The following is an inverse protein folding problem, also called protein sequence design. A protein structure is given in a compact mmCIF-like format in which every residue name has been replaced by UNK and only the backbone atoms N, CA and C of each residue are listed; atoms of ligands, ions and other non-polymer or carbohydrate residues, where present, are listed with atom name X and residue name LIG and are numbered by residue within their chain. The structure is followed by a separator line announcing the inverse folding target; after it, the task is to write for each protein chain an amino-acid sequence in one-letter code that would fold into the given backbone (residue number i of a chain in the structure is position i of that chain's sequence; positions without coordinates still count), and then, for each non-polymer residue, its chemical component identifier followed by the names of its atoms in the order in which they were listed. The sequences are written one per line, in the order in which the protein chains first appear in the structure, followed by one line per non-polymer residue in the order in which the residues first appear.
data_IF_781662543260
#
_entry.id   IF_781662543260
#
_cell.length_a   1.000
_cell.length_b   1.000
_cell.length_c   1.000
_cell.angle_alpha   90.00
_cell.angle_beta   90.00
_cell.angle_gamma   90.00
#
_symmetry.space_group_name_H-M   'P 1'
#
loop_
_entity.id
_entity.type
_entity.pdbx_description
1 polymer ?
#
# COMPACT_ATOMS: atom_id res chain seq x y z
N UNK A 1 -25.84 -2.88 -20.04
CA UNK A 1 -25.30 -1.80 -19.49
C UNK A 1 -25.49 -0.18 -20.26
N UNK A 2 -26.24 0.59 -19.27
CA UNK A 2 -27.07 1.90 -20.12
C UNK A 2 -26.27 2.90 -20.32
N UNK A 3 -26.28 3.37 -21.71
CA UNK A 3 -25.65 4.63 -22.37
C UNK A 3 -26.47 6.22 -21.58
N UNK A 4 -25.51 6.78 -21.47
CA UNK A 4 -25.58 8.21 -21.20
C UNK A 4 -26.44 9.26 -21.62
N UNK A 5 -27.09 9.72 -20.69
CA UNK A 5 -27.72 11.14 -20.69
C UNK A 5 -28.70 11.83 -19.55
N UNK A 6 -27.94 11.63 -18.32
CA UNK A 6 -28.62 12.12 -17.46
C UNK A 6 -27.81 13.01 -16.44
N UNK A 7 -28.59 14.50 -16.37
CA UNK A 7 -28.17 15.52 -15.62
C UNK A 7 -27.25 15.21 -14.70
N UNK A 8 -27.60 14.28 -13.75
CA UNK A 8 -26.79 14.13 -12.55
C UNK A 8 -25.35 13.55 -12.69
N UNK A 9 -24.61 13.17 -13.73
CA UNK A 9 -23.31 13.32 -14.09
C UNK A 9 -22.44 13.92 -13.94
N UNK A 10 -22.68 15.42 -14.27
CA UNK A 10 -22.24 16.95 -14.27
C UNK A 10 -21.87 16.91 -12.73
N UNK A 11 -22.92 16.75 -11.93
CA UNK A 11 -22.79 16.66 -10.42
C UNK A 11 -21.79 15.78 -9.80
N UNK A 12 -22.06 14.67 -9.86
CA UNK A 12 -21.32 13.00 -9.38
C UNK A 12 -19.67 13.31 -10.04
N UNK A 13 -19.77 14.34 -11.50
CA UNK A 13 -18.06 14.25 -11.71
C UNK A 13 -17.60 14.88 -11.19
N UNK A 14 -18.38 16.41 -10.38
CA UNK A 14 -17.43 17.36 -9.57
C UNK A 14 -17.50 16.72 -8.39
N UNK A 15 -18.08 16.02 -7.48
CA UNK A 15 -17.73 15.34 -6.52
C UNK A 15 -17.06 14.19 -6.27
N UNK A 16 -16.99 13.57 -7.48
CA UNK A 16 -15.91 12.32 -7.74
C UNK A 16 -13.94 13.64 -7.68
N UNK A 17 -14.59 14.46 -8.42
CA UNK A 17 -13.00 15.50 -8.84
C UNK A 17 -12.75 16.05 -7.47
N UNK A 18 -13.64 16.30 -6.50
CA UNK A 18 -13.19 16.95 -5.41
C UNK A 18 -12.68 16.37 -3.79
N UNK A 19 -13.44 15.09 -4.25
CA UNK A 19 -13.14 13.89 -3.54
C UNK A 19 -11.24 13.14 -3.66
N UNK A 20 -11.10 13.52 -5.27
CA UNK A 20 -9.73 12.87 -5.50
C UNK A 20 -8.60 14.51 -5.33
N UNK A 21 -9.15 15.41 -5.65
CA UNK A 21 -8.50 16.11 -5.28
C UNK A 21 -7.92 16.50 -3.64
N UNK A 22 -9.05 16.04 -2.98
CA UNK A 22 -8.86 16.17 -1.62
C UNK A 22 -7.50 14.99 -1.30
N UNK A 23 -7.61 14.21 -1.55
CA UNK A 23 -6.74 12.90 -1.78
C UNK A 23 -5.53 13.16 -1.96
N UNK A 24 -5.48 14.21 -3.48
CA UNK A 24 -4.23 14.69 -3.69
C UNK A 24 -3.48 15.61 -2.73
N UNK A 25 -4.06 16.32 -2.48
CA UNK A 25 -3.79 17.54 -1.53
C UNK A 25 -2.74 17.10 -0.52
N UNK A 26 -3.46 15.93 0.09
CA UNK A 26 -3.43 15.57 1.68
C UNK A 26 -2.14 15.14 1.80
N UNK A 27 -2.08 14.33 0.15
CA UNK A 27 -0.48 13.21 0.10
C UNK A 27 -0.17 13.81 -0.77
N UNK A 28 0.08 14.53 -1.10
CA UNK A 28 0.89 15.48 -2.16
C UNK A 28 1.25 14.89 -3.41
N UNK A 29 0.14 14.16 -3.87
CA UNK A 29 0.15 13.06 -5.41
C UNK A 29 -0.24 14.86 -6.46
N UNK A 30 0.55 14.45 -7.35
CA UNK A 30 0.11 15.53 -8.48
C UNK A 30 -1.57 15.29 -9.30
N UNK A 31 -2.06 16.38 -9.26
CA UNK A 31 -3.77 16.30 -9.25
C UNK A 31 -4.12 16.02 -10.81
N UNK A 32 -3.36 15.78 -11.75
CA UNK A 32 -2.82 15.05 -13.00
C UNK A 32 -2.93 13.56 -12.87
N UNK A 33 -2.70 12.93 -11.93
CA UNK A 33 -1.95 11.60 -11.80
C UNK A 33 -3.26 10.66 -12.18
N UNK A 34 -3.59 9.82 -12.70
CA UNK A 34 -4.55 9.50 -13.54
C UNK A 34 -4.77 8.06 -12.58
N UNK A 35 -6.27 8.52 -12.39
CA UNK A 35 -6.87 7.48 -11.74
C UNK A 35 -8.12 7.10 -12.46
N UNK A 36 -9.17 5.58 -12.12
CA UNK A 36 -10.01 5.22 -12.53
C UNK A 36 -11.45 5.01 -11.69
N UNK A 37 -12.53 5.28 -12.07
CA UNK A 37 -14.03 5.70 -11.44
C UNK A 37 -14.71 4.19 -11.67
N UNK A 38 -15.31 4.21 -10.14
CA UNK A 38 -16.24 3.02 -10.75
C UNK A 38 -17.19 2.15 -9.23
N UNK A 39 -18.14 1.36 -9.50
CA UNK A 39 -18.29 0.63 -7.83
C UNK A 39 -18.40 -0.46 -8.41
N UNK A 40 -18.06 -1.21 -7.13
CA UNK A 40 -18.33 -2.66 -7.09
C UNK A 40 -20.25 -3.50 -7.51
N UNK A 41 -20.33 -4.51 -8.01
CA UNK A 41 -21.39 -5.03 -8.04
C UNK A 41 -22.13 -4.68 -9.74
N UNK A 42 -23.40 -4.91 -9.58
CA UNK A 42 -24.12 -5.15 -11.13
C UNK A 42 -25.72 -4.34 -10.01
N UNK A 43 -25.44 -3.73 -9.10
CA UNK A 43 -26.72 -3.12 -8.66
C UNK A 43 -26.64 -2.30 -7.22
N UNK A 44 -27.41 -1.20 -7.04
CA UNK A 44 -27.20 -0.23 -5.77
C UNK A 44 -27.05 -1.35 -4.19
N UNK A 45 -27.61 -1.74 -4.30
CA UNK A 45 -27.41 -2.79 -2.69
C UNK A 45 -26.00 -3.05 -2.51
N UNK A 46 -25.96 -3.95 -3.60
CA UNK A 46 -24.66 -4.81 -3.74
C UNK A 46 -23.52 -3.92 -3.77
N UNK A 47 -23.39 -2.63 -4.28
CA UNK A 47 -22.21 -1.37 -4.45
C UNK A 47 -22.45 -1.00 -3.21
N UNK A 48 -22.83 -0.78 -2.72
CA UNK A 48 -23.38 -0.34 -0.82
C UNK A 48 -22.47 -1.48 -0.33
N UNK A 49 -22.91 -2.22 -0.06
CA UNK A 49 -22.29 -3.69 1.01
C UNK A 49 -21.07 -3.81 0.28
N UNK A 50 -20.59 -3.89 -0.65
CA UNK A 50 -19.27 -4.27 -1.32
C UNK A 50 -18.10 -2.79 -0.85
N UNK A 51 -18.41 -1.65 -1.10
CA UNK A 51 -17.69 -0.41 -0.36
C UNK A 51 -17.49 -0.50 1.08
N UNK A 52 -18.71 -0.80 1.58
CA UNK A 52 -18.99 -0.87 3.28
C UNK A 52 -17.47 -1.90 3.41
N UNK A 53 -17.75 -3.07 2.67
CA UNK A 53 -16.37 -4.16 3.33
C UNK A 53 -15.39 -3.35 2.68
N UNK A 54 -14.51 -2.62 1.94
CA UNK A 54 -13.91 -2.06 1.55
C UNK A 54 -13.24 -0.94 2.78
N UNK A 55 -14.26 -0.19 3.36
CA UNK A 55 -13.84 0.86 4.26
C UNK A 55 -13.99 0.52 5.69
N UNK A 56 -14.52 -0.55 5.91
CA UNK A 56 -15.16 -1.00 7.64
C UNK A 56 -14.58 -2.41 7.54
N UNK A 57 -14.39 -3.64 6.25
CA UNK A 57 -14.52 -4.83 6.47
C UNK A 57 -13.31 -5.45 5.74
N UNK A 58 -12.90 -6.61 5.60
CA UNK A 58 -11.52 -7.42 4.96
C UNK A 58 -10.98 -7.29 3.95
N UNK A 59 -12.10 -6.18 2.90
CA UNK A 59 -12.14 -6.66 1.21
C UNK A 59 -10.77 -5.74 1.00
N UNK A 60 -9.97 -6.88 -0.05
CA UNK A 60 -8.62 -6.33 -0.19
C UNK A 60 -8.56 -6.75 -1.36
N UNK A 61 -9.46 -7.02 -2.08
CA UNK A 61 -9.35 -7.82 -3.32
C UNK A 61 -10.65 -7.60 -4.46
N UNK A 62 -10.31 -7.66 -5.43
CA UNK A 62 -11.68 -8.16 -6.48
C UNK A 62 -11.76 -8.90 -7.37
N UNK A 63 -12.74 -9.54 -8.12
CA UNK A 63 -12.17 -10.28 -9.64
C UNK A 63 -13.01 -10.05 -10.64
N UNK A 64 -13.09 -10.07 -11.65
CA UNK A 64 -14.15 -9.93 -13.41
C UNK A 64 -13.74 -10.66 -14.00
N UNK A 65 -14.51 -11.13 -15.01
CA UNK A 65 -14.01 -11.90 -15.88
C UNK A 65 -12.93 -11.64 -17.13
N UNK A 66 -11.91 -12.44 -17.08
CA UNK A 66 -10.67 -11.97 -18.01
C UNK A 66 -10.88 -11.41 -19.44
N UNK A 67 -11.90 -11.87 -20.05
CA UNK A 67 -12.21 -11.40 -21.39
C UNK A 67 -13.15 -10.25 -21.41
N UNK A 68 -13.86 -9.94 -20.21
CA UNK A 68 -14.62 -8.49 -20.31
C UNK A 68 -13.46 -7.56 -19.57
N UNK A 69 -12.31 -7.78 -19.00
CA UNK A 69 -11.39 -7.10 -18.78
C UNK A 69 -10.51 -6.76 -19.92
N UNK A 70 -10.48 -7.87 -21.23
CA UNK A 70 -9.77 -7.31 -22.36
C UNK A 70 -10.60 -6.44 -23.46
N UNK A 71 -11.53 -6.64 -23.37
CA UNK A 71 -13.16 -5.90 -24.06
C UNK A 71 -12.95 -4.57 -23.61
N UNK A 72 -12.38 -4.23 -22.39
CA UNK A 72 -12.35 -2.82 -21.94
C UNK A 72 -11.23 -2.32 -21.29
N UNK A 73 -10.49 -1.83 -21.73
CA UNK A 73 -9.29 -1.70 -21.51
C UNK A 73 -9.06 -0.45 -20.25
N UNK A 74 -9.86 0.63 -20.87
CA UNK A 74 -9.77 1.43 -20.16
C UNK A 74 -10.59 1.42 -18.74
N UNK A 75 -11.29 1.08 -18.51
CA UNK A 75 -11.71 0.00 -17.21
C UNK A 75 -11.21 -1.11 -16.28
N UNK A 76 -10.15 -1.50 -16.90
CA UNK A 76 -9.09 -2.78 -16.51
C UNK A 76 -8.48 -2.47 -15.57
N UNK A 77 -7.92 -2.93 -14.47
CA UNK A 77 -7.29 -2.60 -13.16
C UNK A 77 -5.62 -2.72 -13.76
N UNK A 78 -5.41 -1.32 -13.35
CA UNK A 78 -3.90 -1.17 -13.51
C UNK A 78 -2.75 -1.37 -12.34
N UNK A 79 -1.68 -2.16 -12.35
CA UNK A 79 -0.70 -2.22 -11.93
C UNK A 79 -0.24 -0.85 -11.15
N UNK A 80 -0.53 -0.52 -10.30
CA UNK A 80 0.16 0.60 -9.23
C UNK A 80 -1.04 1.86 -9.80
N UNK A 81 -2.05 1.63 -10.05
CA UNK A 81 -2.92 2.85 -10.57
C UNK A 81 -3.70 2.98 -9.12
N UNK A 82 -4.87 4.20 -9.62
CA UNK A 82 -5.63 4.76 -8.19
C UNK A 82 -6.83 4.08 -8.78
N UNK A 83 -7.91 4.16 -7.97
CA UNK A 83 -9.48 4.20 -8.29
C UNK A 83 -9.60 4.87 -7.36
N UNK A 84 -10.81 5.42 -8.03
CA UNK A 84 -12.22 5.85 -6.83
C UNK A 84 -13.24 5.51 -6.78
N UNK A 85 -13.48 4.40 -6.06
CA UNK A 85 -14.81 3.79 -5.60
C UNK A 85 -15.88 4.53 -5.05
N UNK A 86 -17.13 4.56 -5.95
CA UNK A 86 -18.22 4.94 -5.52
C UNK A 86 -19.37 3.86 -4.98
N UNK A 87 -20.22 4.71 -4.96
CA UNK A 87 -21.82 3.97 -5.01
C UNK A 87 -22.02 4.13 -6.00
N UNK A 88 -23.23 3.31 -5.72
CA UNK A 88 -24.28 2.91 -7.40
C UNK A 88 -24.53 4.52 -8.51
N UNK A 89 -24.89 5.25 -7.16
CA UNK A 89 -25.39 6.75 -7.75
C UNK A 89 -24.07 7.46 -8.29
N UNK A 90 -22.96 7.07 -7.90
CA UNK A 90 -21.57 8.11 -8.36
C UNK A 90 -21.17 8.67 -7.22
N UNK A 91 -21.29 8.23 -5.93
CA UNK A 91 -21.28 9.29 -4.70
C UNK A 91 -19.66 8.45 -4.47
N UNK A 92 -18.70 9.54 -4.24
CA UNK A 92 -17.41 8.51 -4.05
C UNK A 92 -17.35 8.49 -2.61
N UNK A 93 -16.73 6.83 -2.26
CA UNK A 93 -16.13 6.53 -0.57
C UNK A 93 -14.70 6.19 -0.53
N UNK A 94 -14.36 6.02 -1.60
CA UNK A 94 -12.81 5.36 -0.98
C UNK A 94 -11.54 5.50 -2.14
N UNK A 95 -10.91 5.73 -1.88
CA UNK A 95 -9.20 5.65 -3.16
C UNK A 95 -8.70 4.79 -2.14
N UNK A 96 -8.89 3.46 -3.42
CA UNK A 96 -8.17 2.52 -3.48
C UNK A 96 -6.38 2.35 -4.46
N UNK A 97 -5.67 1.83 -4.38
CA UNK A 97 -4.48 1.23 -5.33
C UNK A 97 -4.24 -0.54 -5.45
N UNK A 98 -4.40 -0.64 -6.33
CA UNK A 98 -3.90 -1.99 -7.37
C UNK A 98 -2.30 -2.26 -6.72
N UNK A 99 -2.42 -3.40 -6.10
CA UNK A 99 -0.79 -3.32 -5.25
C UNK A 99 -0.22 -5.34 -6.45
N UNK A 100 -1.26 -6.01 -6.98
CA UNK A 100 -1.50 -7.11 -7.41
C UNK A 100 -2.11 -7.51 -8.57
N UNK A 101 -2.30 -8.01 -9.57
CA UNK A 101 -3.14 -8.49 -10.74
C UNK A 101 -2.50 -9.56 -11.05
N UNK A 102 -3.25 -10.56 -11.28
CA UNK A 102 -3.26 -11.96 -11.63
C UNK A 102 -4.57 -12.54 -12.78
N UNK A 103 -3.87 -13.49 -13.25
CA UNK A 103 -5.17 -14.29 -13.98
C UNK A 103 -5.14 -15.84 -13.75
N UNK A 104 -6.10 -15.92 -13.37
CA UNK A 104 -6.51 -17.50 -13.52
C UNK A 104 -7.60 -18.13 -13.76
N UNK A 105 -7.61 -19.46 -13.93
CA UNK A 105 -8.96 -20.20 -14.64
C UNK A 105 -10.08 -19.92 -12.73
N UNK A 106 -11.37 -19.61 -13.19
CA UNK A 106 -12.17 -19.82 -12.13
C UNK A 106 -12.07 -20.55 -10.93
N UNK A 107 -12.10 -22.42 -11.78
CA UNK A 107 -11.66 -23.19 -11.16
C UNK A 107 -10.22 -23.43 -9.84
N UNK A 108 -9.61 -22.57 -10.45
CA UNK A 108 -8.50 -22.26 -10.02
C UNK A 108 -7.93 -21.80 -9.00
N UNK A 109 -9.01 -20.36 -8.58
CA UNK A 109 -8.94 -19.47 -8.01
C UNK A 109 -8.89 -20.37 -6.26
N UNK A 110 -7.84 -19.95 -5.41
CA UNK A 110 -7.36 -20.05 -4.02
C UNK A 110 -8.31 -19.80 -2.63
N UNK A 111 -7.87 -20.45 -1.74
CA UNK A 111 -8.76 -20.09 -0.37
C UNK A 111 -8.33 -18.56 -0.01
N UNK A 112 -7.02 -18.22 -0.59
CA UNK A 112 -6.33 -17.02 0.18
C UNK A 112 -6.61 -15.98 -0.92
N UNK A 113 -7.28 -15.78 -1.55
CA UNK A 113 -7.50 -15.12 -2.63
C UNK A 113 -9.17 -14.49 -1.94
N UNK A 114 -9.82 -15.81 -1.70
CA UNK A 114 -11.34 -15.50 -1.15
C UNK A 114 -11.17 -15.16 0.26
N UNK A 115 -10.12 -15.43 1.42
CA UNK A 115 -9.98 -14.36 2.38
C UNK A 115 -9.50 -12.97 2.35
N UNK A 116 -8.74 -12.79 1.22
CA UNK A 116 -8.49 -11.12 0.91
C UNK A 116 -9.38 -10.21 0.18
N UNK A 117 -10.51 -10.87 -0.61
CA UNK A 117 -11.90 -10.68 -1.10
C UNK A 117 -12.65 -10.40 -0.41
N UNK A 118 -12.85 -11.10 0.84
CA UNK A 118 -13.54 -10.80 1.93
C UNK A 118 -15.28 -10.42 2.29
N UNK A 119 -15.29 -10.75 1.19
CA UNK A 119 -16.58 -11.28 1.15
C UNK A 119 -17.47 -12.18 1.92
N UNK A 120 -19.21 -12.10 2.17
CA UNK A 120 -19.38 -13.15 3.03
C UNK A 120 -18.93 -13.27 4.30
N UNK A 121 -18.59 -15.27 4.17
CA UNK A 121 -17.86 -16.16 5.10
C UNK A 121 -16.14 -16.14 4.96
N UNK A 122 -16.00 -15.68 4.00
CA UNK A 122 -14.54 -15.71 3.14
C UNK A 122 -13.64 -16.93 3.16
N UNK A 123 -14.94 -17.78 2.65
CA UNK A 123 -14.60 -19.29 2.13
C UNK A 123 -14.19 -19.07 1.05
N UNK A 124 -13.33 -20.09 0.41
CA UNK A 124 -13.68 -20.42 -1.11
C UNK A 124 -15.28 -20.96 -2.00
N UNK A 125 -16.17 -21.79 -1.48
CA UNK A 125 -16.72 -22.08 -1.30
C UNK A 125 -17.92 -21.28 -1.78
N UNK A 126 -18.01 -20.53 -0.60
CA UNK A 126 -18.97 -18.87 -0.39
C UNK A 126 -18.57 -17.82 -2.21
N UNK A 127 -17.38 -17.90 -2.20
CA UNK A 127 -16.70 -16.87 -3.17
C UNK A 127 -16.65 -17.34 -4.52
N UNK A 128 -16.96 -19.20 -4.64
CA UNK A 128 -17.03 -19.62 -5.80
C UNK A 128 -18.92 -19.71 -5.87
N UNK A 129 -19.55 -19.99 -4.98
CA UNK A 129 -20.91 -19.73 -5.38
C UNK A 129 -21.38 -18.52 -5.50
N UNK A 130 -21.09 -17.23 -5.07
CA UNK A 130 -21.31 -15.94 -5.10
C UNK A 130 -21.27 -15.28 -6.87
N UNK A 131 -20.20 -15.75 -7.22
CA UNK A 131 -19.18 -15.37 -8.47
C UNK A 131 -19.64 -16.16 -9.56
N UNK A 132 -20.09 -17.41 -9.35
CA UNK A 132 -20.95 -18.14 -10.47
C UNK A 132 -22.40 -17.65 -10.62
N UNK A 133 -22.39 -17.23 -10.10
CA UNK A 133 -24.16 -16.43 -10.05
C UNK A 133 -24.32 -15.32 -10.73
N UNK A 134 -22.82 -14.39 -9.98
CA UNK A 134 -22.67 -12.95 -10.34
C UNK A 134 -22.43 -13.67 -12.12
N UNK A 135 -21.04 -13.63 -12.64
CA UNK A 135 -20.48 -13.96 -13.75
C UNK A 135 -21.66 -14.60 -14.47
N UNK A 136 -22.36 -15.77 -14.15
CA UNK A 136 -23.01 -15.84 -14.96
C UNK A 136 -24.80 -15.58 -15.33
N UNK A 137 -24.89 -14.25 -14.88
CA UNK A 137 -25.73 -12.64 -15.34
C UNK A 137 -24.44 -12.06 -16.25
N UNK A 138 -23.22 -11.81 -15.97
CA UNK A 138 -22.59 -11.09 -16.77
C UNK A 138 -22.50 -11.74 -18.51
N UNK A 139 -22.36 -12.97 -18.50
CA UNK A 139 -22.36 -14.03 -19.61
C UNK A 139 -23.41 -13.92 -20.55
N UNK A 140 -24.63 -14.25 -19.81
CA UNK A 140 -26.16 -14.35 -20.42
C UNK A 140 -26.23 -12.94 -20.96
N UNK A 141 -26.13 -11.63 -20.23
CA UNK A 141 -26.21 -10.67 -21.01
C UNK A 141 -25.68 -10.10 -22.09
N UNK A 142 -24.48 -11.10 -22.37
CA UNK A 142 -23.26 -11.02 -23.59
C UNK A 142 -23.61 -12.45 -24.75
N UNK A 143 -24.52 -13.06 -24.56
CA UNK A 143 -25.42 -14.10 -25.23
C UNK A 143 -23.69 -15.17 -24.91
N UNK A 144 -23.42 -15.31 -23.79
CA UNK A 144 -22.15 -16.56 -23.77
C UNK A 144 -22.45 -17.32 -22.33
N UNK A 145 -21.63 -18.30 -21.58
CA UNK A 145 -22.26 -19.21 -20.98
C UNK A 145 -20.87 -19.41 -20.24
N UNK A 146 -21.16 -19.42 -18.64
CA UNK A 146 -20.59 -19.51 -17.71
C UNK A 146 -19.54 -20.89 -17.97
N UNK A 147 -18.57 -21.22 -17.58
CA UNK A 147 -17.45 -22.16 -17.65
C UNK A 147 -16.88 -22.05 -15.79
N UNK A 148 -16.32 -23.39 -15.60
CA UNK A 148 -15.17 -23.63 -14.62
C UNK A 148 -13.97 -23.41 -15.32
N UNK A 149 -13.40 -22.94 -16.55
CA UNK A 149 -12.12 -22.59 -17.28
C UNK A 149 -12.08 -21.30 -17.35
N UNK A 150 -13.45 -20.35 -17.17
CA UNK A 150 -13.46 -19.10 -17.60
C UNK A 150 -12.42 -18.53 -16.61
N UNK A 151 -11.26 -17.77 -17.74
CA UNK A 151 -10.23 -17.04 -17.15
C UNK A 151 -11.01 -15.82 -16.17
N UNK A 152 -10.52 -16.02 -14.85
CA UNK A 152 -10.75 -14.46 -14.00
C UNK A 152 -9.70 -13.69 -13.67
N UNK A 153 -9.85 -12.32 -14.11
CA UNK A 153 -8.99 -11.52 -13.63
C UNK A 153 -9.00 -11.29 -12.31
N UNK A 154 -7.81 -11.51 -11.49
CA UNK A 154 -7.84 -11.22 -9.55
C UNK A 154 -7.04 -10.28 -9.56
N UNK A 155 -7.86 -8.64 -8.82
CA UNK A 155 -6.94 -7.69 -8.35
C UNK A 155 -7.12 -8.01 -6.76
N UNK A 156 -5.81 -7.52 -6.41
CA UNK A 156 -5.30 -6.75 -4.98
C UNK A 156 -5.05 -5.39 -4.72
N UNK A 157 -5.54 -5.15 -3.74
CA UNK A 157 -5.44 -3.91 -3.41
C UNK A 157 -5.57 -3.09 -1.97
N UNK A 158 -4.57 -1.69 -2.08
CA UNK A 158 -5.26 -1.07 -0.47
C UNK A 158 -6.01 0.09 -0.91
N UNK A 159 -6.55 0.21 0.70
CA UNK A 159 -7.37 1.61 0.93
C UNK A 159 -6.31 2.06 1.74
N UNK A 160 -6.16 3.59 0.73
CA UNK A 160 -5.54 4.83 1.04
C UNK A 160 -6.53 5.89 1.60
N UNK A 161 -7.76 6.34 0.99
CA UNK A 161 -8.58 7.19 1.40
C UNK A 161 -10.15 6.74 2.10
N UNK A 162 -10.81 7.18 2.63
CA UNK A 162 -10.53 7.92 4.02
C UNK A 162 -9.22 7.54 4.45
N UNK A 163 -8.30 8.59 5.24
CA UNK A 163 -7.31 7.76 5.90
C UNK A 163 -7.48 7.13 7.03
N UNK A 164 -8.18 7.46 8.15
CA UNK A 164 -8.78 6.89 9.56
C UNK A 164 -8.97 4.92 9.20
N UNK A 165 -9.82 5.13 8.05
CA UNK A 165 -10.33 3.33 7.59
C UNK A 165 -8.76 2.97 6.81
N UNK A 166 -8.06 3.67 6.31
CA UNK A 166 -6.70 3.39 5.46
C UNK A 166 -5.98 2.59 6.77
N UNK A 167 -5.65 3.38 7.71
CA UNK A 167 -4.86 2.78 8.78
C UNK A 167 -5.47 2.00 10.33
N UNK A 168 -7.02 1.56 9.62
CA UNK A 168 -8.04 1.12 10.44
C UNK A 168 -8.38 -0.09 9.78
N UNK A 169 -7.34 -1.45 9.34
CA UNK A 169 -8.04 -1.99 8.72
C UNK A 169 -8.52 -3.63 9.25
N UNK A 170 -9.53 -3.72 9.38
CA UNK A 170 -10.54 -4.67 9.94
C UNK A 170 -10.17 -6.20 9.91
N UNK A 171 -9.82 -7.18 10.00
CA UNK A 171 -10.00 -8.65 10.41
C UNK A 171 -9.45 -8.81 8.72
N UNK A 172 -8.32 -8.16 8.48
CA UNK A 172 -7.41 -8.54 7.02
C UNK A 172 -6.05 -9.14 7.54
N UNK A 173 -5.46 -8.98 9.02
CA UNK A 173 -4.50 -9.66 9.24
C UNK A 173 -3.70 -8.32 8.65
N UNK A 174 -2.05 -8.74 8.86
CA UNK A 174 -1.13 -7.36 9.07
C UNK A 174 -0.86 -7.56 6.95
N UNK A 175 -0.54 -5.83 6.96
CA UNK A 175 -1.08 -4.96 5.27
C UNK A 175 0.31 -3.98 5.70
N UNK A 176 1.14 -4.30 4.00
CA UNK A 176 1.82 -2.89 3.70
C UNK A 176 1.17 -1.90 3.36
N UNK A 177 0.80 -0.78 3.66
CA UNK A 177 0.06 0.59 3.04
C UNK A 177 1.70 0.93 2.37
N UNK A 178 1.35 1.78 1.02
CA UNK A 178 2.25 2.22 0.41
C UNK A 178 1.52 3.74 0.55
N UNK A 179 2.73 4.65 0.59
CA UNK A 179 2.46 6.55 0.22
C UNK A 179 2.36 7.25 1.85
N UNK A 180 2.19 8.00 1.94
CA UNK A 180 1.58 9.04 3.09
C UNK A 180 0.16 9.08 3.80
N UNK A 181 0.10 8.83 4.44
CA UNK A 181 -1.28 8.69 5.37
C UNK A 181 -1.63 8.59 6.24
N UNK A 182 -1.69 10.48 6.96
CA UNK A 182 -2.17 11.26 8.26
C UNK A 182 -1.98 10.11 9.17
N UNK A 183 -0.99 10.47 10.08
CA UNK A 183 -0.77 10.22 11.81
C UNK A 183 0.23 8.96 11.73
N UNK A 184 0.32 8.18 10.63
CA UNK A 184 0.95 7.10 10.17
C UNK A 184 2.29 6.67 11.20
N UNK A 185 3.17 8.28 9.83
CA UNK A 185 4.68 8.49 10.61
C UNK A 185 4.42 8.82 12.34
N UNK A 186 3.62 9.60 12.85
CA UNK A 186 3.40 9.36 14.04
C UNK A 186 2.99 8.60 15.27
N UNK A 187 2.54 7.71 14.56
CA UNK A 187 2.70 6.41 14.93
C UNK A 187 3.59 5.69 15.29
N UNK A 188 4.46 5.50 14.02
CA UNK A 188 5.63 4.83 13.83
C UNK A 188 6.54 5.67 14.54
N UNK A 189 7.16 7.02 14.90
CA UNK A 189 7.50 7.52 15.89
C UNK A 189 7.46 7.05 17.21
N UNK A 190 6.23 7.28 17.39
CA UNK A 190 5.84 6.29 19.17
C UNK A 190 5.67 4.56 19.47
N UNK A 191 6.43 4.23 18.07
CA UNK A 191 6.73 2.95 17.55
C UNK A 191 8.38 2.77 18.52
N UNK A 192 8.79 3.68 17.92
CA UNK A 192 10.39 3.74 17.55
C UNK A 192 10.46 4.08 19.16
N UNK A 193 10.31 5.06 19.32
CA UNK A 193 10.54 5.76 20.64
C UNK A 193 10.17 5.12 22.02
N UNK A 194 9.02 4.30 21.68
CA UNK A 194 9.27 3.27 23.24
C UNK A 194 9.64 2.00 22.87
N UNK A 195 10.15 1.74 21.74
CA UNK A 195 11.18 0.41 21.50
C UNK A 195 12.65 0.80 22.06
N UNK A 196 12.90 1.68 21.79
CA UNK A 196 14.47 2.52 21.82
C UNK A 196 14.69 2.51 23.61
N UNK A 197 13.42 3.28 24.02
CA UNK A 197 13.70 3.46 25.38
C UNK A 197 13.83 2.12 26.62
N UNK A 198 12.76 1.25 26.08
CA UNK A 198 12.71 -0.03 26.38
C UNK A 198 14.31 -0.78 26.62
N UNK A 199 15.03 -0.72 25.35
CA UNK A 199 16.13 -1.85 25.01
C UNK A 199 17.29 -1.02 24.92
N UNK A 200 17.39 -0.10 25.14
CA UNK A 200 18.97 0.83 25.15
C UNK A 200 18.64 2.32 26.14
N UNK A 201 17.74 2.41 26.78
CA UNK A 201 17.75 3.84 27.67
C UNK A 201 17.66 4.73 26.42
N UNK A 202 17.25 4.63 25.46
CA UNK A 202 17.30 6.04 24.55
C UNK A 202 16.02 7.36 25.19
N UNK A 203 16.20 8.18 25.93
CA UNK A 203 14.98 9.69 26.39
C UNK A 203 14.68 10.19 25.46
N UNK A 204 14.40 11.65 26.28
CA UNK A 204 13.63 13.13 25.56
C UNK A 204 14.77 13.19 24.47
N UNK A 205 15.79 13.03 24.63
CA UNK A 205 16.80 13.41 23.42
C UNK A 205 16.41 13.18 22.04
N UNK A 206 16.36 11.34 21.90
CA UNK A 206 16.15 11.34 20.88
C UNK A 206 14.27 10.94 20.08
N UNK A 207 13.36 11.12 21.10
CA UNK A 207 12.35 11.24 20.87
C UNK A 207 12.16 12.70 20.38
N UNK A 208 12.91 13.75 20.50
CA UNK A 208 12.93 15.09 19.90
C UNK A 208 13.43 14.98 18.92
N UNK A 209 14.46 14.69 18.66
CA UNK A 209 15.47 14.39 17.17
C UNK A 209 14.61 13.18 16.56
N UNK A 210 13.93 12.73 16.86
CA UNK A 210 12.84 11.68 15.80
C UNK A 210 11.37 12.58 15.56
N UNK A 211 11.29 13.67 16.01
CA UNK A 211 9.57 14.04 15.51
C UNK A 211 10.62 15.26 15.16
N UNK A 212 11.38 15.99 15.18
CA UNK A 212 12.02 16.62 14.43
C UNK A 212 12.65 16.39 13.02
N UNK A 213 12.85 15.39 13.14
CA UNK A 213 13.13 14.87 11.81
C UNK A 213 12.00 14.52 10.79
N UNK A 214 11.10 13.92 11.09
CA UNK A 214 9.79 13.12 10.86
C UNK A 214 9.30 14.69 10.13
N UNK A 215 9.13 15.90 10.87
CA UNK A 215 8.13 17.23 10.53
C UNK A 215 9.45 17.77 9.49
N UNK A 216 10.46 17.56 9.76
CA UNK A 216 11.27 18.13 8.45
C UNK A 216 11.40 17.43 7.15
N UNK A 217 10.82 16.25 7.34
CA UNK A 217 10.90 15.60 5.71
C UNK A 217 9.39 15.44 5.59
N UNK A 218 8.20 15.56 6.03
CA UNK A 218 6.78 16.00 5.53
C UNK A 218 6.43 17.37 5.16
N UNK A 219 7.51 18.27 5.62
CA UNK A 219 7.49 19.66 4.80
C UNK A 219 8.14 19.63 3.70
N UNK A 220 8.79 18.65 2.98
CA UNK A 220 9.20 18.54 1.78
C UNK A 220 9.38 17.48 0.97
N UNK A 221 8.36 16.38 1.98
CA UNK A 221 7.50 15.11 1.00
C UNK A 221 7.52 15.23 -0.44
N UNK A 222 7.85 14.25 -1.06
CA UNK A 222 7.91 14.40 -2.77
C UNK A 222 7.11 12.67 -3.01
N UNK A 223 6.47 12.33 -3.54
CA UNK A 223 5.89 10.94 -3.42
C UNK A 223 6.23 10.85 -4.92
N UNK A 224 7.14 11.22 -5.74
CA UNK A 224 8.16 11.11 -7.08
C UNK A 224 9.43 10.43 -6.46
N UNK A 225 10.00 10.82 -5.49
CA UNK A 225 11.65 11.08 -4.83
C UNK A 225 11.27 9.81 -3.74
N UNK A 226 10.64 10.36 -2.55
CA UNK A 226 10.23 9.72 -1.48
C UNK A 226 9.19 8.13 -1.38
N UNK A 227 9.71 7.32 -0.55
CA UNK A 227 8.91 6.34 -0.30
C UNK A 227 8.34 6.20 0.85
N UNK A 228 7.56 5.86 1.54
CA UNK A 228 6.65 5.76 3.03
C UNK A 228 5.56 4.29 2.52
N UNK A 229 5.96 3.30 4.06
CA UNK A 229 5.75 1.92 3.67
C UNK A 229 5.25 1.97 5.53
N UNK A 230 4.24 1.65 5.48
CA UNK A 230 3.45 1.31 6.76
C UNK A 230 2.95 -0.22 6.88
N UNK A 231 3.18 -1.07 7.55
CA UNK A 231 3.07 -2.22 8.26
C UNK A 231 1.48 -1.64 9.30
N UNK A 232 0.69 -2.15 9.14
CA UNK A 232 -0.57 -1.72 10.07
C UNK A 232 -1.23 -3.16 9.86
N UNK A 233 -1.39 -3.54 11.42
CA UNK A 233 -2.38 -4.80 11.54
C UNK A 233 -3.45 -4.12 12.93
N UNK A 234 -5.00 -4.90 12.88
CA UNK A 234 -5.18 -4.61 14.01
C UNK A 234 -5.55 -3.06 14.31
N UNK A 235 -5.50 -2.07 13.19
CA UNK A 235 -6.01 -0.35 13.44
C UNK A 235 -4.43 0.27 13.99
N UNK A 236 -3.61 -0.34 13.78
CA UNK A 236 -2.01 -0.14 14.19
C UNK A 236 -0.98 0.43 13.72
N UNK A 237 -0.20 1.28 13.59
CA UNK A 237 0.90 0.77 12.62
C UNK A 237 1.74 0.44 14.05
N UNK A 238 2.45 -1.38 13.05
CA UNK A 238 3.41 -2.52 13.58
C UNK A 238 4.16 -2.07 13.02
N UNK A 239 4.54 -1.51 12.28
CA UNK A 239 6.27 -1.12 11.60
C UNK A 239 6.28 0.10 10.42
N UNK A 240 7.15 0.28 9.84
CA UNK A 240 7.51 1.29 9.06
C UNK A 240 8.92 0.74 8.22
N UNK A 241 8.79 1.80 7.22
CA UNK A 241 10.36 2.03 6.31
C UNK A 241 9.88 3.10 5.25
N UNK A 242 11.04 3.93 5.63
CA UNK A 242 11.10 5.44 4.81
C UNK A 242 11.94 5.28 3.82
N UNK A 243 11.90 6.13 2.25
CA UNK A 243 13.15 6.34 1.80
C UNK A 243 12.48 8.14 1.83
N UNK A 244 13.70 8.58 1.78
CA UNK A 244 14.14 9.72 1.83
C UNK A 244 15.50 9.98 0.70
N UNK A 245 14.72 10.57 -0.41
CA UNK A 245 15.20 10.93 -1.66
C UNK A 245 15.50 12.19 -1.68
N UNK A 246 15.37 13.51 -0.76
CA UNK A 246 15.65 15.20 -1.05
C UNK A 246 16.71 15.59 -0.30
N UNK A 247 17.95 14.60 -0.44
CA UNK A 247 19.30 14.61 0.08
C UNK A 247 20.27 14.92 -1.05
N UNK A 248 20.34 14.49 -2.56
CA UNK A 248 20.64 14.02 -3.65
C UNK A 248 20.13 13.55 -4.80
N UNK A 249 20.17 13.39 -5.64
CA UNK A 249 19.35 12.94 -6.81
C UNK A 249 19.72 11.82 -7.22
N UNK A 250 21.30 11.20 -6.94
CA UNK A 250 21.40 9.59 -6.77
C UNK A 250 20.95 8.95 -5.53
N UNK A 251 21.28 9.51 -4.54
CA UNK A 251 21.34 9.05 -2.97
C UNK A 251 20.18 9.36 -2.39
N UNK A 252 19.58 7.58 -1.62
CA UNK A 252 18.43 7.98 -1.03
C UNK A 252 18.56 7.21 0.06
N UNK A 253 18.23 7.91 1.21
CA UNK A 253 18.60 7.60 2.69
C UNK A 253 17.33 6.92 3.25
N UNK A 254 17.65 5.27 3.85
CA UNK A 254 16.31 4.64 4.81
C UNK A 254 16.14 5.04 5.81
N UNK A 255 15.13 6.04 6.07
CA UNK A 255 14.72 5.97 7.75
C UNK A 255 13.46 5.26 8.37
N UNK A 256 13.89 5.49 9.48
CA UNK A 256 12.52 4.96 10.63
C UNK A 256 12.04 3.75 10.14
N UNK A 257 13.01 2.30 10.08
CA UNK A 257 12.84 1.42 9.78
C UNK A 257 12.53 0.77 11.15
N UNK A 258 11.51 0.06 11.21
CA UNK A 258 11.01 -0.81 12.25
C UNK A 258 9.96 -1.37 12.29
N UNK A 259 10.06 -2.70 12.96
CA UNK A 259 8.64 -3.42 13.27
C UNK A 259 8.80 -4.48 14.39
N UNK A 260 7.72 -4.38 14.84
CA UNK A 260 7.09 -4.29 16.62
C UNK A 260 7.18 -5.47 16.74
N UNK A 261 8.23 -5.86 18.39
CA UNK A 261 8.10 -6.89 18.68
C UNK A 261 7.28 -7.97 18.42
N UNK A 262 5.73 -7.73 18.14
CA UNK A 262 4.55 -8.80 17.73
C UNK A 262 4.72 -9.29 16.29
N UNK A 263 5.23 -8.47 15.49
CA UNK A 263 5.22 -8.89 14.41
C UNK A 263 6.64 -9.69 13.85
N UNK A 264 7.78 -9.19 14.58
CA UNK A 264 9.11 -10.26 14.32
C UNK A 264 8.93 -11.67 14.11
N UNK A 265 10.10 -12.47 13.32
CA UNK A 265 9.82 -13.85 12.65
C UNK A 265 9.20 -14.18 11.92
N UNK A 266 8.24 -12.74 10.96
CA UNK A 266 7.34 -13.58 10.19
C UNK A 266 7.78 -13.17 8.54
N UNK A 267 8.98 -12.49 8.56
CA UNK A 267 9.51 -12.11 7.05
C UNK A 267 8.52 -10.49 6.68
N UNK A 268 7.60 -10.08 7.73
CA UNK A 268 7.37 -8.54 7.11
C UNK A 268 8.70 -7.69 7.56
N UNK A 269 9.55 -7.50 7.96
CA UNK A 269 10.88 -6.79 8.01
C UNK A 269 11.37 -6.83 6.66
N UNK A 270 11.44 -8.11 6.59
CA UNK A 270 12.49 -8.34 4.55
C UNK A 270 11.21 -8.14 3.58
N UNK A 271 10.27 -8.35 3.83
CA UNK A 271 9.03 -7.73 2.90
C UNK A 271 9.27 -6.06 2.68
N UNK A 272 9.18 -5.31 4.01
CA UNK A 272 9.38 -3.87 3.76
C UNK A 272 10.61 -3.79 2.91
N UNK A 273 11.71 -3.86 3.50
CA UNK A 273 12.75 -3.98 2.79
C UNK A 273 13.03 -4.24 2.01
N UNK A 274 12.37 -5.07 1.13
CA UNK A 274 12.18 -5.41 -0.31
C UNK A 274 11.55 -4.75 -0.63
N UNK A 275 10.12 -4.19 -0.72
CA UNK A 275 9.28 -3.29 -1.36
C UNK A 275 10.37 -1.88 -1.42
N UNK A 276 10.57 -1.74 -0.13
CA UNK A 276 11.34 0.12 0.00
C UNK A 276 12.91 -0.09 -1.28
N UNK A 277 13.32 -1.19 -1.71
CA UNK A 277 14.57 -1.56 -2.77
C UNK A 277 14.11 -1.28 -4.22
N UNK A 278 12.85 -2.25 -4.13
CA UNK A 278 12.64 -2.25 -5.25
C UNK A 278 12.26 -0.07 -6.04
N UNK A 279 11.63 0.32 -5.10
CA UNK A 279 11.20 1.32 -5.38
C UNK A 279 12.79 2.45 -6.00
N UNK A 280 14.00 2.15 -4.67
CA UNK A 280 14.89 2.87 -4.83
C UNK A 280 15.81 2.02 -6.31
N UNK A 281 15.31 1.10 -6.92
CA UNK A 281 16.51 0.59 -7.89
C UNK A 281 16.23 1.02 -9.03
N UNK A 282 14.81 1.74 -9.23
CA UNK A 282 14.55 1.94 -10.71
C UNK A 282 14.58 3.96 -10.21
N UNK A 283 15.50 4.19 -9.34
CA UNK A 283 15.33 5.97 -9.14
C UNK A 283 16.53 6.37 -8.76
N UNK A 284 17.53 5.56 -7.93
CA UNK A 284 18.59 5.71 -7.12
C UNK A 284 19.95 5.32 -7.66
N UNK A 285 20.88 5.30 -7.53
CA UNK A 285 22.22 4.68 -8.09
C UNK A 285 22.90 4.11 -6.70
N UNK A 286 22.27 4.98 -5.62
CA UNK A 286 23.31 4.51 -4.14
C UNK A 286 21.84 4.78 -3.21
N UNK A 287 21.66 3.72 -2.12
CA UNK A 287 21.00 4.05 -1.33
C UNK A 287 21.60 3.55 -0.06
N UNK A 288 21.41 3.80 0.94
CA UNK A 288 22.27 3.84 2.90
C UNK A 288 21.41 3.96 3.73
N UNK A 289 21.99 3.74 4.83
CA UNK A 289 21.23 3.79 5.98
C UNK A 289 22.21 4.25 7.20
N UNK A 290 21.60 4.73 8.47
CA UNK A 290 22.45 5.08 9.58
C UNK A 290 22.14 4.05 10.61
N UNK A 291 22.48 2.88 11.24
CA UNK A 291 21.95 2.92 12.42
C UNK A 291 23.15 2.51 13.75
N UNK A 292 23.39 1.82 14.67
CA UNK A 292 24.64 1.76 15.72
C UNK A 292 24.54 0.27 15.89
N UNK A 293 25.60 -0.05 16.46
CA UNK A 293 26.21 -1.47 16.48
C UNK A 293 25.42 -2.12 17.77
N UNK A 294 25.35 -3.50 18.19
CA UNK A 294 24.43 -3.49 19.20
C UNK A 294 23.07 -4.00 18.54
N UNK A 295 22.74 -4.09 17.22
CA UNK A 295 21.48 -4.43 16.69
C UNK A 295 21.76 -5.99 15.29
N UNK A 296 21.68 -6.73 16.11
CA UNK A 296 22.37 -7.77 15.19
C UNK A 296 21.66 -8.33 14.12
N UNK A 297 19.78 -8.46 14.44
CA UNK A 297 19.01 -8.51 13.30
C UNK A 297 19.02 -7.75 12.18
N UNK A 298 19.00 -6.73 12.63
CA UNK A 298 19.42 -5.80 11.66
C UNK A 298 19.78 -5.98 10.40
N UNK A 299 21.25 -5.64 11.18
CA UNK A 299 22.84 -5.72 10.49
C UNK A 299 22.28 -7.18 9.67
N UNK A 300 22.35 -8.16 10.12
CA UNK A 300 22.01 -9.64 9.22
C UNK A 300 21.06 -9.49 7.90
N UNK A 301 20.21 -8.59 8.10
CA UNK A 301 18.48 -8.42 7.01
C UNK A 301 19.33 -7.09 6.14
N UNK A 302 20.29 -6.18 7.07
CA UNK A 302 20.77 -5.41 5.62
C UNK A 302 21.76 -6.02 4.54
N UNK A 303 23.08 -6.85 5.49
CA UNK A 303 23.87 -8.12 4.96
C UNK A 303 23.35 -8.94 3.59
N UNK A 304 22.24 -9.40 4.29
CA UNK A 304 21.32 -9.92 2.88
C UNK A 304 20.86 -9.37 1.55
N UNK A 305 20.81 -8.00 2.20
CA UNK A 305 19.97 -7.31 1.44
C UNK A 305 21.71 -6.16 0.11
N UNK A 306 22.66 -7.24 0.59
CA UNK A 306 23.74 -6.60 0.04
C UNK A 306 23.88 -5.10 0.23
N UNK A 307 23.68 -4.57 1.90
CA UNK A 307 23.97 -3.58 2.42
C UNK A 307 25.76 -3.91 2.82
N UNK A 308 26.74 -2.99 2.68
CA UNK A 308 27.95 -2.97 2.86
C UNK A 308 28.42 -2.12 4.06
N UNK A 309 28.87 -2.03 5.20
CA UNK A 309 29.26 -1.34 6.10
C UNK A 309 30.55 -0.39 5.40
N UNK A 310 30.37 0.82 5.48
CA UNK A 310 31.10 1.66 4.81
C UNK A 310 31.81 2.79 5.73
N UNK A 311 31.04 3.04 7.25
CA UNK A 311 31.63 4.14 8.21
C UNK A 311 31.42 4.08 9.11
N UNK A 312 32.41 3.92 10.67
CA UNK A 312 31.76 3.22 11.86
C UNK A 312 32.17 4.85 12.86
N UNK A 313 31.66 5.46 14.06
CA UNK A 313 31.70 6.38 14.46
C UNK A 313 30.74 6.68 15.93
N UNK A 314 31.90 6.61 17.10
CA UNK A 314 31.34 6.72 17.90
C UNK A 314 30.23 8.63 18.15
N UNK A 315 28.93 8.39 18.98
CA UNK A 315 27.72 9.20 18.81
C UNK A 315 27.13 9.72 19.83
N UNK A 316 26.99 10.50 20.21
CA UNK A 316 25.98 11.00 21.68
C UNK A 316 24.65 11.83 20.96
N UNK A 317 24.57 11.14 19.89
CA UNK A 317 23.20 12.42 18.91
C UNK A 317 21.89 11.36 19.75
N UNK A 318 21.94 10.50 19.87
CA UNK A 318 20.25 9.71 20.48
C UNK A 318 20.63 9.69 21.97
N UNK A 319 21.74 10.58 22.50
CA UNK A 319 21.36 10.32 24.19
C UNK A 319 22.65 9.32 24.57
N UNK A 320 22.33 8.13 25.50
CA UNK A 320 23.70 7.47 25.11
C UNK A 320 24.66 7.24 24.47
N UNK A 321 26.13 6.91 24.93
CA UNK A 321 27.27 6.72 23.49
C UNK A 321 27.25 6.08 22.86
N UNK A 322 26.60 5.60 21.50
CA UNK A 322 26.53 4.53 20.40
C UNK A 322 27.79 4.19 19.80
N UNK A 323 27.93 3.25 19.21
CA UNK A 323 28.95 3.14 17.99
C UNK A 323 28.22 3.32 16.53
N UNK A 324 27.76 4.33 16.10
CA UNK A 324 27.09 4.38 14.81
C UNK A 324 27.41 3.99 13.82
N UNK A 325 26.77 3.29 13.00
CA UNK A 325 27.07 2.82 11.85
C UNK A 325 26.58 2.78 10.73
N UNK A 326 27.42 3.42 9.15
CA UNK A 326 27.12 3.76 8.15
C UNK A 326 26.69 2.63 7.12
N UNK A 327 25.78 2.12 6.16
CA UNK A 327 25.74 0.94 5.40
C UNK A 327 25.28 1.44 4.31
N UNK A 328 25.50 1.14 3.37
CA UNK A 328 25.56 1.60 1.54
C UNK A 328 25.07 0.30 1.18
N UNK A 329 24.06 0.46 -0.14
CA UNK A 329 24.08 -0.11 -1.57
C UNK A 329 23.97 0.21 -2.56
N UNK A 330 24.62 -0.16 -3.60
CA UNK A 330 25.11 0.36 -4.57
C UNK A 330 24.16 -0.27 -5.44
N UNK A 331 23.48 -0.11 -6.59
CA UNK A 331 22.33 -0.82 -7.94
C UNK A 331 23.25 -0.54 -8.79
N UNK A 332 23.07 -1.60 -9.35
CA UNK A 332 23.80 -1.62 -10.84
C UNK A 332 23.44 -0.63 -11.77
N UNK A 333 23.92 -0.01 -12.51
CA UNK A 333 23.47 0.97 -13.45
C UNK A 333 22.63 0.38 -14.88
N UNK A 334 21.44 0.06 -14.60
CA UNK A 334 20.91 0.16 -15.84
C UNK A 334 20.47 1.49 -16.92
N UNK A 335 21.35 1.49 -18.23
CA UNK A 335 21.74 2.56 -18.72
C UNK A 335 20.12 2.94 -19.29
N UNK A 336 19.92 3.73 -20.35
CA UNK A 336 18.54 3.52 -20.91
C UNK A 336 18.29 2.93 -21.85
N UNK A 337 18.96 1.69 -21.87
CA UNK A 337 19.08 0.69 -23.32
C UNK A 337 18.85 -0.75 -22.41
N UNK A 338 17.86 -0.82 -21.74
CA UNK A 338 17.63 -2.48 -21.49
C UNK A 338 16.33 -3.01 -21.25
#
# INVERSE_FOLDING_TARGET
MADISSPDKGADRARVADFWSAYCEASKLPENTPYQVWYFGDGPELAHELVELVLFGPKRATAGLGWIADARPETAAVPSGYSVVTEFDGAPRAVIRTTQLERRKFCDVDAAFAWDEGEGDRTLGDWKRGHWQFFSRECKSLGQTMSDDAEVALERFELLYPFEQALNPVDCGPRVLQGYVPGGLAQSCALQTSYYARHHNFGVTFEAGRMHDIGAFLSRYNPSQDGIWLLVDDGAVQGSIVIDGGGSPDDAQVRWFVVSDRLRTRGLGDRLLSEALKFCSTRFARVHLRTFAGLEAARRLYERHAFVLTDEQPTTAWGPTVLEQRFERIFAHVGPDD
#
